data_IF_263888788585
#
_entry.id   IF_263888788585
#
_cell.length_a   1.000
_cell.length_b   1.000
_cell.length_c   1.000
_cell.angle_alpha   90.00
_cell.angle_beta   90.00
_cell.angle_gamma   90.00
#
_symmetry.space_group_name_H-M   'P 1'
#
loop_
_entity.id
_entity.type
_entity.pdbx_description
1 polymer ?
#
# COMPACT_ATOMS: atom_id res chain seq x y z
N UNK A 1 -9.51 -37.82 -5.22
CA UNK A 1 -8.20 -36.97 -5.54
C UNK A 1 -7.07 -38.67 -5.86
N UNK A 2 -6.78 -38.73 -6.57
CA UNK A 2 -6.08 -39.89 -6.69
C UNK A 2 -4.94 -39.97 -5.73
N UNK A 3 -3.68 -41.18 -5.23
CA UNK A 3 -2.97 -41.37 -4.88
C UNK A 3 -1.92 -40.72 -4.90
N UNK A 4 -1.78 -40.89 -6.48
CA UNK A 4 -0.39 -40.45 -6.78
C UNK A 4 -0.77 -38.72 -6.65
N UNK A 5 -2.08 -38.12 -7.04
CA UNK A 5 -1.68 -37.02 -6.70
C UNK A 5 -1.34 -36.41 -5.28
N UNK A 6 -1.94 -37.12 -4.30
CA UNK A 6 -1.77 -36.51 -3.08
C UNK A 6 0.00 -36.74 -2.69
N UNK A 7 0.83 -37.64 -2.87
CA UNK A 7 2.08 -38.25 -3.11
C UNK A 7 2.70 -36.74 -4.07
N UNK A 8 2.76 -36.03 -4.81
CA UNK A 8 3.29 -34.85 -5.67
C UNK A 8 3.05 -34.04 -5.18
N UNK A 9 1.63 -33.89 -4.54
CA UNK A 9 0.72 -32.59 -4.08
C UNK A 9 1.25 -32.45 -2.40
N UNK A 10 1.74 -33.16 -1.78
CA UNK A 10 2.10 -33.37 -0.41
C UNK A 10 3.46 -32.48 0.07
N UNK A 11 4.12 -32.39 -0.94
CA UNK A 11 5.54 -31.27 -0.81
C UNK A 11 5.29 -30.43 -1.25
N UNK A 12 4.69 -29.66 -1.72
CA UNK A 12 4.52 -28.50 -2.69
C UNK A 12 3.37 -27.78 -2.28
N UNK A 13 2.56 -28.22 -0.45
CA UNK A 13 1.97 -27.65 0.09
C UNK A 13 2.27 -26.68 1.20
N UNK A 14 3.60 -26.84 1.76
CA UNK A 14 4.31 -25.56 2.29
C UNK A 14 4.11 -24.19 1.19
N UNK A 15 4.74 -24.64 0.04
CA UNK A 15 4.77 -23.60 -1.20
C UNK A 15 3.22 -22.70 -1.27
N UNK A 16 2.28 -23.39 -1.35
CA UNK A 16 0.82 -23.13 -1.54
C UNK A 16 0.90 -21.69 -0.42
N UNK A 17 0.83 -22.42 0.54
CA UNK A 17 0.56 -21.50 2.03
C UNK A 17 1.20 -20.37 1.78
N UNK A 18 2.24 -20.12 1.50
CA UNK A 18 3.28 -19.26 1.28
C UNK A 18 2.68 -18.58 0.02
N UNK A 19 2.02 -18.69 -0.60
CA UNK A 19 1.60 -17.44 -2.02
C UNK A 19 0.40 -17.00 -1.25
N UNK A 20 -0.72 -18.01 -0.22
CA UNK A 20 -1.74 -17.25 0.38
C UNK A 20 -1.44 -16.40 1.31
N UNK A 21 -0.51 -16.66 1.94
CA UNK A 21 0.24 -15.26 2.65
C UNK A 21 0.65 -14.45 2.22
N UNK A 22 1.72 -14.60 0.98
CA UNK A 22 1.69 -13.00 0.52
C UNK A 22 0.63 -12.49 -0.28
N UNK A 23 -0.54 -13.42 -0.26
CA UNK A 23 -2.08 -12.95 -0.97
C UNK A 23 -2.82 -11.82 0.12
N UNK A 24 -2.41 -12.73 1.15
CA UNK A 24 -2.92 -11.67 2.76
C UNK A 24 -2.67 -10.43 2.62
N UNK A 25 -1.27 -10.49 2.92
CA UNK A 25 -0.05 -9.14 3.20
C UNK A 25 -0.59 -8.19 1.96
N UNK A 26 -0.71 -8.62 0.79
CA UNK A 26 -1.00 -7.73 -0.58
C UNK A 26 -2.16 -7.33 -0.12
N UNK A 27 -3.43 -7.88 0.41
CA UNK A 27 -4.64 -7.58 0.78
C UNK A 27 -4.35 -5.94 2.03
N UNK A 28 -3.40 -6.62 2.85
CA UNK A 28 -3.28 -5.55 3.60
C UNK A 28 -2.68 -4.38 3.70
N UNK A 29 -1.73 -4.36 2.41
CA UNK A 29 -1.09 -3.53 2.16
C UNK A 29 -1.54 -2.53 1.02
N UNK A 30 -2.64 -3.46 0.27
CA UNK A 30 -3.40 -2.44 -0.78
C UNK A 30 -4.67 -1.43 -0.21
N UNK A 31 -4.95 -1.85 1.01
CA UNK A 31 -5.48 -1.26 2.32
C UNK A 31 -4.87 -0.14 3.25
N UNK A 32 -4.24 -0.65 3.69
CA UNK A 32 -3.21 0.14 4.20
C UNK A 32 -2.26 1.75 2.99
N UNK A 33 -1.84 1.00 2.10
CA UNK A 33 -1.68 2.21 1.13
C UNK A 33 -2.86 2.85 0.79
N UNK A 34 -4.29 2.60 0.81
CA UNK A 34 -5.07 3.61 0.42
C UNK A 34 -5.91 3.82 1.71
N UNK A 35 -5.02 3.94 2.54
CA UNK A 35 -5.68 4.19 3.93
C UNK A 35 -5.59 5.66 4.14
N UNK A 36 -6.26 6.61 4.53
CA UNK A 36 -6.23 7.68 4.78
C UNK A 36 -5.03 8.15 6.04
N UNK A 37 -4.75 7.43 6.63
CA UNK A 37 -3.55 7.21 7.38
C UNK A 37 -2.22 7.59 7.01
N UNK A 38 -2.04 7.34 5.96
CA UNK A 38 -1.21 7.15 4.83
C UNK A 38 -0.21 8.40 4.66
N UNK A 39 -1.60 9.03 3.59
CA UNK A 39 -1.74 10.36 3.13
C UNK A 39 -1.55 11.46 4.41
N UNK A 40 -2.16 11.58 5.57
CA UNK A 40 -1.88 12.30 6.96
C UNK A 40 -0.77 12.25 7.64
N UNK A 41 -0.17 10.66 7.18
CA UNK A 41 1.89 11.03 7.38
C UNK A 41 2.52 11.95 6.63
N UNK A 42 2.03 11.58 5.23
CA UNK A 42 3.11 12.79 4.48
C UNK A 42 2.76 14.00 4.44
N UNK A 43 1.35 14.40 4.90
CA UNK A 43 1.07 15.68 4.83
C UNK A 43 2.00 16.39 6.03
N UNK A 44 1.80 15.18 7.18
CA UNK A 44 2.93 15.83 8.59
C UNK A 44 4.26 15.98 8.46
N UNK A 45 4.78 15.23 6.88
CA UNK A 45 6.27 14.93 6.93
C UNK A 45 6.19 16.88 5.95
N UNK A 46 5.35 16.66 5.05
CA UNK A 46 5.70 17.95 4.32
C UNK A 46 5.59 19.40 5.18
N UNK A 47 4.71 19.17 6.22
CA UNK A 47 4.50 20.47 7.11
C UNK A 47 5.83 20.65 8.21
N UNK A 48 6.08 19.96 8.50
CA UNK A 48 7.55 19.89 9.26
C UNK A 48 8.70 19.92 8.63
N UNK A 49 8.95 19.57 7.19
CA UNK A 49 9.91 20.16 6.19
C UNK A 49 10.05 21.55 6.08
N UNK A 50 8.07 22.24 6.24
CA UNK A 50 8.11 23.46 5.94
C UNK A 50 8.54 23.92 7.51
N UNK A 51 8.45 23.73 8.12
CA UNK A 51 8.59 24.38 9.46
C UNK A 51 10.25 24.27 9.75
N UNK A 52 10.70 23.20 9.70
CA UNK A 52 12.52 23.27 9.83
C UNK A 52 12.89 24.23 8.53
N UNK A 53 12.49 24.65 7.66
CA UNK A 53 13.10 25.47 6.53
C UNK A 53 13.53 24.55 5.36
N UNK A 54 13.42 23.61 5.04
CA UNK A 54 14.17 22.89 4.17
C UNK A 54 13.42 22.37 3.17
N UNK A 55 12.18 23.26 2.61
CA UNK A 55 11.45 23.08 1.76
C UNK A 55 11.30 24.44 1.95
N UNK A 56 10.82 25.31 0.75
CA UNK A 56 10.05 27.01 0.31
C UNK A 56 8.48 27.01 0.86
N UNK A 57 8.28 27.47 0.74
CA UNK A 57 6.10 27.48 0.92
C UNK A 57 5.56 27.19 -0.25
N UNK A 58 5.95 27.54 -1.20
CA UNK A 58 5.48 27.33 -2.64
C UNK A 58 5.93 25.74 -2.80
N UNK A 59 7.25 25.34 -2.24
CA UNK A 59 7.45 24.18 -2.86
C UNK A 59 6.41 23.12 -1.55
N UNK A 60 5.87 23.89 -0.74
CA UNK A 60 5.51 22.64 0.43
C UNK A 60 3.74 22.83 -0.11
N UNK A 61 3.77 24.03 -0.71
CA UNK A 61 2.16 23.81 -1.74
C UNK A 61 1.69 22.90 -2.46
N UNK A 62 3.17 22.93 -3.46
CA UNK A 62 2.75 22.41 -4.45
C UNK A 62 3.15 20.61 -3.84
N UNK A 63 3.24 20.30 -3.44
CA UNK A 63 3.71 18.69 -2.48
C UNK A 63 2.56 18.29 -2.52
N UNK A 64 1.58 19.37 -1.59
CA UNK A 64 0.30 19.16 -0.77
C UNK A 64 -0.74 18.67 -1.82
N UNK A 65 -0.49 19.79 -3.05
CA UNK A 65 -1.58 19.71 -4.04
C UNK A 65 -1.24 18.23 -4.91
N UNK A 66 0.10 18.12 -4.88
CA UNK A 66 0.17 16.61 -5.34
C UNK A 66 -0.22 15.25 -4.94
N UNK A 67 -0.04 15.35 -3.49
CA UNK A 67 -0.46 14.15 -3.03
C UNK A 67 -2.34 13.93 -2.61
N UNK A 68 -2.51 15.26 -2.54
CA UNK A 68 -4.12 15.20 -2.73
C UNK A 68 -4.79 15.01 -4.01
N UNK A 69 -3.89 15.43 -5.25
CA UNK A 69 -4.29 15.25 -6.15
C UNK A 69 -4.22 13.69 -6.97
N UNK A 70 -3.16 12.87 -6.07
CA UNK A 70 -3.23 11.19 -6.51
C UNK A 70 -4.41 11.11 -5.48
N UNK A 71 -4.88 11.52 -4.67
CA UNK A 71 -6.47 10.43 -4.09
C UNK A 71 -7.31 10.83 -4.67
N UNK A 72 -7.64 11.44 -5.55
CA UNK A 72 -8.67 11.67 -6.57
C UNK A 72 -8.53 11.65 -8.31
N UNK A 73 -7.70 11.74 -8.22
CA UNK A 73 -7.63 10.71 -9.49
C UNK A 73 -7.54 9.17 -9.58
N UNK A 74 -7.05 8.44 -8.08
CA UNK A 74 -7.40 7.06 -7.98
C UNK A 74 -8.85 6.65 -7.65
N UNK A 75 -9.21 5.64 -9.24
CA UNK A 75 -10.75 5.49 -8.67
C UNK A 75 -11.08 4.47 -7.41
N UNK A 76 -11.78 4.91 -6.48
CA UNK A 76 -12.23 3.51 -5.27
C UNK A 76 -12.93 2.71 -5.87
N UNK A 77 -12.27 1.16 -5.55
CA UNK A 77 -12.63 -0.08 -6.14
C UNK A 77 -14.54 0.14 -6.41
N UNK A 78 -14.74 -0.95 -7.15
CA UNK A 78 -16.33 -1.24 -7.17
C UNK A 78 -16.62 -2.18 -6.17
N UNK A 79 -17.74 -1.44 -5.29
CA UNK A 79 -18.20 -2.23 -4.13
C UNK A 79 -18.50 -3.54 -4.24
#
# INVERSE_FOLDING_TARGET
>A
MDLMSLTFGLPLMPLRGLIRLAELIQEQVELETRSPAAVRRHLDAVEEARASGEISDEEADRQVEQILGQMIDQPGPPG
#
